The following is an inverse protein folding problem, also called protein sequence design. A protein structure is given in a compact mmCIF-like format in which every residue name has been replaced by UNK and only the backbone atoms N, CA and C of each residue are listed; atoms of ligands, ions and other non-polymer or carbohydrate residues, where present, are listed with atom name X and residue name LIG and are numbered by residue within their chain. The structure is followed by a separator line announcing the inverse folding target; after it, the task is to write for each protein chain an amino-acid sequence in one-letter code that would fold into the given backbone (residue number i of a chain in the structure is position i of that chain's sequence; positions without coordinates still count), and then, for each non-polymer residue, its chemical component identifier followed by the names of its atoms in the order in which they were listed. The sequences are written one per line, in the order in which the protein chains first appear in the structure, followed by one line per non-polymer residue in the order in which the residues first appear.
data_IF_058132071228
#
_entry.id   IF_058132071228
#
_cell.length_a   1.000
_cell.length_b   1.000
_cell.length_c   1.000
_cell.angle_alpha   90.00
_cell.angle_beta   90.00
_cell.angle_gamma   90.00
#
_symmetry.space_group_name_H-M   'P 1'
#
loop_
_entity.id
_entity.type
_entity.pdbx_description
1 polymer ?
#
# COMPACT_ATOMS: atom_id res chain seq x y z
N UNK A 1 4.96 -19.65 27.48
CA UNK A 1 4.48 -19.11 26.12
C UNK A 1 3.55 -18.16 25.36
N UNK A 2 4.08 -16.56 25.22
CA UNK A 2 3.05 -16.10 24.36
C UNK A 2 2.60 -16.60 23.35
N UNK A 3 1.35 -17.10 23.39
CA UNK A 3 0.60 -17.13 21.92
C UNK A 3 0.26 -16.04 21.27
N UNK A 4 0.70 -16.14 20.17
CA UNK A 4 0.86 -15.43 19.00
C UNK A 4 -0.63 -14.92 18.48
N UNK A 5 -1.72 -14.30 18.63
CA UNK A 5 -2.73 -14.42 18.45
C UNK A 5 -2.53 -13.46 16.20
N UNK A 6 -3.54 -14.48 15.74
CA UNK A 6 -3.47 -14.39 14.37
C UNK A 6 -4.14 -13.37 14.40
N UNK A 7 -3.80 -12.13 13.32
CA UNK A 7 -3.70 -10.62 13.50
C UNK A 7 -5.10 -10.87 11.82
N UNK A 8 -6.10 -10.11 11.96
CA UNK A 8 -6.98 -9.84 11.26
C UNK A 8 -7.11 -8.55 9.78
N UNK A 9 -7.22 -8.72 9.13
CA UNK A 9 -7.75 -7.57 7.90
C UNK A 9 -8.87 -7.16 7.73
N UNK A 10 -9.06 -5.55 8.26
CA UNK A 10 -10.39 -5.17 7.82
C UNK A 10 -10.09 -3.98 6.83
N UNK A 11 -11.08 -4.41 5.93
CA UNK A 11 -10.84 -3.40 5.05
C UNK A 11 -12.13 -2.37 5.36
N UNK A 12 -11.52 -0.49 5.09
CA UNK A 12 -12.60 0.38 5.86
C UNK A 12 -13.09 1.24 4.70
N UNK A 13 -14.47 0.93 4.18
CA UNK A 13 -14.60 1.61 2.94
C UNK A 13 -15.55 2.94 3.78
N UNK A 14 -14.30 3.93 2.89
CA UNK A 14 -14.83 5.39 3.89
C UNK A 14 -15.54 5.79 2.35
N UNK A 15 -17.61 6.40 2.98
CA UNK A 15 -18.03 6.76 2.05
C UNK A 15 -18.11 8.30 1.45
N UNK A 16 -17.01 8.74 1.85
CA UNK A 16 -16.73 10.14 1.11
C UNK A 16 -15.39 9.99 0.34
N UNK A 17 -14.87 8.78 0.24
CA UNK A 17 -13.90 8.46 -0.35
C UNK A 17 -13.85 7.69 -1.87
N UNK A 18 -13.33 7.88 -2.96
CA UNK A 18 -13.71 7.22 -4.44
C UNK A 18 -12.72 6.01 -3.96
N UNK A 19 -13.33 4.63 -3.59
CA UNK A 19 -12.92 3.07 -3.67
C UNK A 19 -12.40 2.93 -4.44
N UNK A 20 -11.92 2.99 -5.40
CA UNK A 20 -11.51 2.92 -6.51
C UNK A 20 -10.03 3.41 -7.19
N UNK A 21 -9.67 4.99 -6.39
CA UNK A 21 -8.04 4.79 -5.55
C UNK A 21 -7.50 5.03 -4.52
N UNK A 22 -8.45 5.02 -3.72
CA UNK A 22 -7.93 4.84 -2.10
C UNK A 22 -8.39 3.74 -1.11
N UNK A 23 -7.59 3.13 -0.79
CA UNK A 23 -7.90 2.20 0.15
C UNK A 23 -7.14 2.03 1.74
N UNK A 24 -8.21 2.05 2.64
CA UNK A 24 -7.36 1.69 4.03
C UNK A 24 -8.17 0.29 4.33
N UNK A 25 -7.04 0.31 5.68
CA UNK A 25 -6.71 -1.48 5.93
C UNK A 25 -6.21 -1.33 7.11
N UNK A 26 -6.76 -1.61 8.46
CA UNK A 26 -6.90 -1.98 9.69
C UNK A 26 -6.50 -3.57 9.90
N UNK A 27 -4.98 -3.77 10.72
CA UNK A 27 -4.65 -5.27 11.11
C UNK A 27 -4.34 -5.44 12.23
N UNK A 28 -4.97 -5.73 12.71
CA UNK A 28 -4.83 -6.71 14.64
C UNK A 28 -5.31 -7.90 14.79
N UNK A 29 -5.01 -7.96 15.99
CA UNK A 29 -4.48 -7.80 16.85
C UNK A 29 -1.86 -7.92 16.33
N UNK A 30 -1.57 -7.22 16.86
CA UNK A 30 -0.06 -7.03 16.51
C UNK A 30 0.85 -7.04 17.61
N UNK A 31 1.47 -7.78 17.73
CA UNK A 31 2.31 -8.07 19.05
C UNK A 31 3.40 -6.25 18.76
N UNK A 32 3.80 -5.78 20.09
CA UNK A 32 4.47 -4.39 20.01
C UNK A 32 5.63 -4.96 18.96
N UNK A 33 5.93 -3.54 17.78
CA UNK A 33 6.64 -3.44 17.20
C UNK A 33 6.37 -4.15 15.64
N UNK A 34 5.69 -5.08 15.82
CA UNK A 34 5.34 -5.74 14.31
C UNK A 34 4.30 -5.10 13.18
N UNK A 35 3.80 -3.41 14.10
CA UNK A 35 2.94 -2.97 13.31
C UNK A 35 4.09 -1.88 12.23
N UNK A 36 5.24 -1.48 12.81
CA UNK A 36 6.47 -0.80 12.42
C UNK A 36 7.36 -1.39 11.19
N UNK A 37 7.84 -2.84 11.41
CA UNK A 37 8.31 -3.61 10.33
C UNK A 37 7.20 -4.11 9.28
N UNK A 38 5.71 -4.46 9.84
CA UNK A 38 4.97 -4.61 8.32
C UNK A 38 4.61 -3.30 7.82
N UNK A 39 4.43 -2.25 8.24
CA UNK A 39 4.42 -1.13 7.36
C UNK A 39 5.63 -0.76 6.77
N UNK A 40 6.41 -0.33 7.26
CA UNK A 40 7.70 -0.05 6.64
C UNK A 40 7.97 -1.10 5.46
N UNK A 41 8.16 -2.01 5.70
CA UNK A 41 8.14 -3.05 4.73
C UNK A 41 7.03 -3.15 3.57
N UNK A 42 5.94 -2.78 3.77
CA UNK A 42 5.02 -2.51 2.68
C UNK A 42 4.95 -1.73 2.07
N UNK A 43 5.65 -0.07 2.93
CA UNK A 43 5.55 0.81 2.09
C UNK A 43 6.63 1.01 1.14
N UNK A 44 8.09 0.19 1.58
CA UNK A 44 9.05 0.62 0.61
C UNK A 44 8.72 -0.63 -0.71
N UNK A 45 8.25 -1.53 -0.14
CA UNK A 45 7.42 -2.49 -1.41
C UNK A 45 6.60 -1.91 -2.75
N UNK A 46 5.42 -0.73 -2.21
CA UNK A 46 4.71 -0.31 -2.56
C UNK A 46 4.99 0.99 -3.53
N UNK A 47 6.18 1.48 -2.73
CA UNK A 47 6.91 2.72 -3.53
C UNK A 47 7.87 2.03 -4.41
N UNK A 48 8.67 1.22 -4.15
CA UNK A 48 10.03 0.91 -5.03
C UNK A 48 9.72 0.05 -5.97
N UNK A 49 9.06 -0.98 -5.70
CA UNK A 49 9.14 -2.74 -6.82
C UNK A 49 7.70 -2.88 -7.11
N UNK A 50 6.78 -2.20 -6.80
CA UNK A 50 5.29 -1.70 -7.53
C UNK A 50 5.54 -1.87 -9.32
N UNK A 51 5.01 -2.90 -10.04
CA UNK A 51 5.00 -2.90 -11.42
C UNK A 51 4.07 -1.76 -11.88
N UNK A 52 4.38 -1.34 -13.21
CA UNK A 52 3.52 -0.08 -13.47
C UNK A 52 3.64 -0.29 -14.80
N UNK A 53 3.05 0.89 -15.72
CA UNK A 53 3.32 1.26 -16.83
C UNK A 53 3.26 2.69 -16.83
N UNK A 54 4.37 3.34 -17.30
CA UNK A 54 4.48 5.11 -17.35
C UNK A 54 4.95 4.95 -18.91
N UNK A 55 4.59 6.52 -19.66
CA UNK A 55 5.05 7.36 -20.58
C UNK A 55 6.54 7.43 -20.46
N UNK A 56 7.74 6.80 -21.38
CA UNK A 56 9.07 6.72 -21.49
C UNK A 56 9.75 7.85 -22.09
N UNK A 57 8.97 7.99 -23.37
CA UNK A 57 9.51 9.00 -24.43
C UNK A 57 7.97 9.87 -25.53
N UNK A 58 8.26 10.58 -25.91
CA UNK A 58 7.09 11.24 -26.18
C UNK A 58 8.13 11.88 -27.93
N UNK A 59 7.53 11.65 -29.39
CA UNK A 59 7.93 12.00 -30.28
C UNK A 59 7.12 13.18 -30.64
N UNK A 60 7.35 14.83 -30.89
CA UNK A 60 6.28 15.48 -31.70
C UNK A 60 7.43 16.40 -32.73
N UNK A 61 6.48 16.01 -34.02
CA UNK A 61 7.05 16.38 -35.23
C UNK A 61 7.03 18.11 -35.01
N UNK A 62 7.87 18.33 -35.80
CA UNK A 62 7.71 20.02 -36.05
C UNK A 62 8.47 20.77 -35.26
N UNK A 63 8.79 20.28 -34.29
CA UNK A 63 10.09 21.08 -32.79
C UNK A 63 11.32 20.70 -33.38
N UNK A 64 12.02 21.87 -33.18
CA UNK A 64 13.78 21.60 -33.82
C UNK A 64 14.57 22.02 -32.11
#
# INVERSE_FOLDING_TARGET
MIQIKKPRMIYMKDTNIDSSKYGRFVVEPLERGYGITLGNSLRRVLLGAFPGAAITAVRIDGVL
#
